data_IF_463051577508
#
_entry.id   IF_463051577508
#
_cell.length_a   1.000
_cell.length_b   1.000
_cell.length_c   1.000
_cell.angle_alpha   90.00
_cell.angle_beta   90.00
_cell.angle_gamma   90.00
#
_symmetry.space_group_name_H-M   'P 1'
#
loop_
_entity.id
_entity.type
_entity.pdbx_description
1 polymer ?
#
# COMPACT_ATOMS: atom_id res chain seq x y z
N UNK A 1 -6.77 7.32 4.50
CA UNK A 1 -5.28 7.09 4.88
C UNK A 1 -4.93 7.60 3.23
N UNK A 2 -4.17 8.70 3.34
CA UNK A 2 -3.61 9.20 2.06
C UNK A 2 -2.38 8.52 1.40
N UNK A 3 -1.94 8.37 0.42
CA UNK A 3 -1.03 7.91 -0.28
C UNK A 3 0.38 8.98 -0.41
N UNK A 4 1.16 8.37 0.48
CA UNK A 4 2.31 9.02 1.05
C UNK A 4 3.34 9.92 -0.34
N UNK A 5 3.13 11.23 -0.43
CA UNK A 5 3.62 11.95 -1.26
C UNK A 5 5.02 12.92 -0.91
N UNK A 6 5.64 13.21 -1.57
CA UNK A 6 6.47 14.78 -1.19
C UNK A 6 5.73 16.42 -1.58
N UNK A 7 5.87 16.82 -0.54
CA UNK A 7 5.25 18.24 -0.65
C UNK A 7 6.56 19.11 -0.18
N UNK A 8 6.17 20.28 0.26
CA UNK A 8 6.76 21.40 1.04
C UNK A 8 6.77 21.20 2.46
N UNK A 9 6.11 20.27 2.74
CA UNK A 9 5.48 19.71 4.51
C UNK A 9 6.19 18.53 4.74
N UNK A 10 5.91 17.28 3.58
CA UNK A 10 6.63 15.93 3.65
C UNK A 10 7.69 15.68 3.21
N UNK A 11 8.22 14.77 3.74
CA UNK A 11 9.62 14.19 2.78
C UNK A 11 8.82 12.87 2.78
N UNK A 12 9.38 12.01 1.69
CA UNK A 12 9.49 10.65 1.84
C UNK A 12 10.81 10.09 0.90
N UNK A 13 11.19 9.23 1.28
CA UNK A 13 12.17 7.89 1.54
C UNK A 13 11.59 6.82 0.92
N UNK A 14 11.99 6.25 -0.13
CA UNK A 14 11.91 4.97 -1.17
C UNK A 14 12.75 3.81 -0.35
N UNK A 15 12.42 3.02 0.39
CA UNK A 15 13.21 1.80 0.61
C UNK A 15 13.53 0.76 -0.33
N UNK A 16 13.08 0.86 -1.30
CA UNK A 16 13.50 -0.11 -2.29
C UNK A 16 14.77 -0.25 -3.18
N UNK A 17 15.15 -1.52 -3.03
CA UNK A 17 16.79 -1.77 -3.15
C UNK A 17 16.87 -3.35 -2.95
N UNK A 18 18.15 -3.45 -2.62
CA UNK A 18 18.74 -4.47 -2.38
C UNK A 18 18.69 -4.53 -0.64
N UNK A 19 17.74 -5.69 -0.04
CA UNK A 19 18.03 -5.87 1.43
C UNK A 19 18.57 -7.16 1.64
N UNK A 20 19.18 -7.57 2.72
CA UNK A 20 19.28 -8.69 3.30
C UNK A 20 18.35 -9.49 3.76
N UNK A 21 18.45 -10.71 3.72
CA UNK A 21 17.28 -11.74 3.06
C UNK A 21 17.51 -13.21 3.49
N UNK A 22 17.08 -13.45 4.17
CA UNK A 22 17.24 -15.27 5.32
C UNK A 22 16.14 -15.80 5.11
N UNK A 23 15.65 -17.26 4.76
CA UNK A 23 15.32 -18.33 4.67
C UNK A 23 15.22 -18.86 6.22
N UNK A 24 13.59 -18.81 7.24
CA UNK A 24 13.55 -19.56 8.44
C UNK A 24 13.95 -20.70 8.15
N UNK A 25 14.91 -21.30 9.07
CA UNK A 25 15.20 -23.09 9.35
C UNK A 25 14.26 -22.81 10.55
N UNK A 26 13.39 -22.08 11.15
CA UNK A 26 12.81 -22.73 12.59
C UNK A 26 13.34 -21.86 13.50
N UNK A 27 14.47 -21.46 13.11
CA UNK A 27 15.16 -21.00 14.63
C UNK A 27 15.40 -19.51 14.72
N UNK A 28 14.60 -18.51 14.04
CA UNK A 28 14.93 -17.00 13.37
C UNK A 28 14.19 -16.39 14.77
N UNK A 29 13.18 -16.94 15.20
CA UNK A 29 12.31 -16.51 16.47
C UNK A 29 13.56 -16.69 18.00
N UNK A 30 13.63 -18.09 17.47
CA UNK A 30 14.56 -18.41 19.03
C UNK A 30 15.89 -18.00 19.01
N UNK A 31 16.68 -17.86 18.16
CA UNK A 31 17.98 -17.00 17.76
C UNK A 31 17.77 -15.68 17.43
N UNK A 32 16.63 -15.24 17.83
CA UNK A 32 15.99 -13.48 17.74
C UNK A 32 17.27 -12.41 16.46
N UNK A 33 16.97 -13.22 15.14
CA UNK A 33 17.46 -12.94 14.21
C UNK A 33 16.99 -11.49 14.00
N UNK A 34 15.83 -10.84 14.41
CA UNK A 34 15.71 -9.36 14.26
C UNK A 34 16.23 -8.36 15.33
N UNK A 35 17.33 -8.87 16.34
CA UNK A 35 17.92 -7.98 17.09
C UNK A 35 19.18 -7.58 16.53
N UNK A 36 19.47 -8.49 15.62
CA UNK A 36 21.27 -8.09 15.10
C UNK A 36 20.90 -8.39 13.45
N UNK A 37 21.69 -7.71 12.98
CA UNK A 37 22.14 -8.23 11.11
C UNK A 37 22.20 -9.33 11.53
N UNK A 38 21.91 -9.82 10.00
CA UNK A 38 21.73 -11.79 9.80
C UNK A 38 23.02 -12.09 9.64
N UNK A 39 22.90 -13.08 10.45
CA UNK A 39 24.60 -13.84 9.61
C UNK A 39 24.11 -14.99 8.27
N UNK A 40 25.22 -15.13 7.74
CA UNK A 40 25.25 -15.79 6.31
C UNK A 40 23.41 -15.54 5.51
N UNK A 41 23.52 -13.95 5.18
CA UNK A 41 22.36 -13.51 4.73
C UNK A 41 22.26 -13.79 3.05
N UNK A 42 21.73 -13.93 3.04
CA UNK A 42 21.30 -13.30 1.03
C UNK A 42 21.22 -12.04 0.68
N UNK A 43 21.34 -11.66 -0.43
CA UNK A 43 20.29 -10.48 -1.18
C UNK A 43 18.49 -10.82 -1.49
N UNK A 44 17.82 -9.77 -1.47
CA UNK A 44 17.08 -9.96 -1.83
C UNK A 44 16.33 -8.46 -2.38
N UNK A 45 15.84 -8.33 -3.86
CA UNK A 45 15.29 -7.34 -4.21
C UNK A 45 13.98 -6.64 -3.85
N UNK A 46 13.88 -5.26 -3.40
CA UNK A 46 12.50 -5.12 -2.62
C UNK A 46 11.94 -3.97 -3.26
N UNK A 47 10.75 -4.08 -4.04
CA UNK A 47 9.51 -4.94 -4.09
C UNK A 47 10.07 -5.81 -5.05
N UNK A 48 9.79 -7.32 -4.27
CA UNK A 48 9.77 -8.79 -5.68
C UNK A 48 9.26 -10.00 -4.30
N UNK A 49 9.14 -10.82 -5.24
CA UNK A 49 8.55 -12.19 -4.76
C UNK A 49 9.73 -12.87 -5.10
N UNK A 50 9.96 -13.51 -3.73
CA UNK A 50 11.50 -14.13 -3.40
C UNK A 50 11.33 -15.67 -3.95
N UNK A 51 10.66 -16.31 -4.67
CA UNK A 51 10.15 -17.17 -4.59
C UNK A 51 10.60 -18.18 -5.85
N UNK A 52 11.15 -16.81 -6.91
CA UNK A 52 11.61 -17.45 -8.30
C UNK A 52 12.66 -16.37 -8.56
N UNK A 53 13.71 -16.11 -7.33
CA UNK A 53 14.86 -14.94 -7.98
C UNK A 53 16.23 -15.69 -7.67
N UNK A 54 15.81 -17.06 -7.29
CA UNK A 54 17.43 -17.31 -7.13
C UNK A 54 16.66 -19.39 -7.45
N UNK A 55 18.05 -20.29 -7.57
CA UNK A 55 17.89 -21.37 -8.21
C UNK A 55 17.62 -22.22 -7.30
N UNK A 56 16.78 -23.77 -7.29
CA UNK A 56 16.38 -24.54 -6.48
C UNK A 56 15.10 -24.36 -5.83
N UNK A 57 14.66 -25.22 -4.97
CA UNK A 57 13.40 -25.58 -4.75
C UNK A 57 13.20 -24.68 -3.31
N UNK A 58 14.32 -25.25 -2.80
CA UNK A 58 14.41 -24.19 -1.25
C UNK A 58 13.88 -23.08 -0.89
N UNK A 59 13.78 -21.96 -2.38
CA UNK A 59 13.25 -20.72 -2.48
C UNK A 59 11.71 -20.54 -2.63
N UNK A 60 11.53 -21.56 -3.85
CA UNK A 60 10.26 -21.55 -4.23
C UNK A 60 9.26 -22.43 -3.72
N UNK A 61 9.71 -23.33 -2.88
CA UNK A 61 8.62 -24.03 -2.19
C UNK A 61 9.10 -23.65 -0.78
N UNK A 62 9.27 -22.79 -0.61
CA UNK A 62 9.73 -22.57 1.34
C UNK A 62 8.34 -21.98 1.64
N UNK A 63 8.50 -22.79 3.07
CA UNK A 63 7.01 -22.56 3.81
C UNK A 63 7.10 -22.13 4.92
N UNK A 64 6.51 -20.64 5.16
CA UNK A 64 6.77 -20.45 6.99
C UNK A 64 7.47 -19.13 6.98
N UNK A 65 8.99 -18.97 7.53
CA UNK A 65 9.06 -17.38 7.73
C UNK A 65 9.99 -17.30 7.20
N UNK A 66 10.52 -15.85 6.56
CA UNK A 66 11.62 -15.02 6.14
C UNK A 66 11.70 -13.86 6.83
N UNK A 67 13.31 -13.89 6.63
CA UNK A 67 13.88 -12.44 6.82
C UNK A 67 14.01 -11.71 6.23
N UNK A 68 13.77 -10.13 6.47
CA UNK A 68 14.13 -9.06 5.93
C UNK A 68 14.57 -8.20 6.30
N UNK A 69 15.98 -7.42 6.01
CA UNK A 69 16.92 -6.61 7.50
C UNK A 69 17.76 -5.64 6.05
N UNK A 70 17.81 -4.15 6.56
CA UNK A 70 18.02 -3.49 6.39
C UNK A 70 18.08 -1.98 7.32
N UNK A 71 19.47 -1.43 7.32
CA UNK A 71 19.44 -0.12 7.75
C UNK A 71 19.03 0.86 7.20
N UNK A 72 18.21 1.74 8.27
CA UNK A 72 17.25 2.91 8.14
C UNK A 72 18.14 4.10 8.78
N UNK A 73 18.37 5.14 8.24
CA UNK A 73 19.14 6.09 9.25
C UNK A 73 18.05 7.74 8.77
N UNK A 74 17.40 8.25 10.01
CA UNK A 74 16.27 9.08 9.62
C UNK A 74 17.15 10.71 9.93
N UNK A 75 17.11 11.28 9.40
CA UNK A 75 17.94 12.93 9.40
C UNK A 75 17.25 13.59 10.94
N UNK A 76 18.56 14.15 11.75
CA UNK A 76 18.15 14.84 12.52
C UNK A 76 17.02 15.95 12.44
N UNK A 77 17.34 16.80 11.55
CA UNK A 77 15.98 17.87 10.66
C UNK A 77 14.49 17.28 11.13
N UNK A 78 14.52 15.98 10.69
CA UNK A 78 12.98 15.46 10.71
C UNK A 78 12.23 14.77 12.33
N UNK A 79 13.57 14.78 13.07
CA UNK A 79 13.06 14.02 14.20
C UNK A 79 12.09 14.78 14.87
N UNK A 80 11.66 15.76 14.66
CA UNK A 80 10.39 16.71 15.59
C UNK A 80 8.89 16.85 14.36
N UNK A 81 9.41 15.72 13.10
CA UNK A 81 7.91 15.45 12.42
C UNK A 81 7.47 13.88 12.89
N UNK A 82 6.40 13.51 12.50
CA UNK A 82 6.18 12.88 12.75
C UNK A 82 6.61 11.14 11.40
N UNK A 83 7.03 10.26 11.69
CA UNK A 83 7.98 9.61 10.39
C UNK A 83 7.28 8.20 11.01
N UNK A 84 6.78 8.15 9.21
CA UNK A 84 6.01 6.63 9.09
C UNK A 84 6.62 5.74 8.37
N UNK A 85 6.65 4.75 9.01
CA UNK A 85 7.20 3.67 8.06
C UNK A 85 5.28 2.62 7.42
N UNK A 86 5.43 2.92 6.06
CA UNK A 86 4.81 2.36 4.65
C UNK A 86 4.81 1.57 4.29
N UNK A 87 4.30 0.41 4.29
CA UNK A 87 4.47 -1.36 3.74
C UNK A 87 3.30 -1.52 2.30
N UNK A 88 3.75 -1.14 1.76
CA UNK A 88 2.39 -0.96 0.28
C UNK A 88 1.72 -2.43 0.15
N UNK A 89 2.47 -3.65 0.00
CA UNK A 89 1.80 -4.95 0.18
C UNK A 89 3.21 -5.40 1.01
N UNK A 90 2.65 -6.53 1.74
CA UNK A 90 3.73 -7.64 2.34
C UNK A 90 2.81 -8.91 2.62
N UNK A 91 3.05 -10.20 1.42
CA UNK A 91 2.35 -11.33 1.33
C UNK A 91 3.04 -12.71 2.33
N UNK A 92 2.20 -12.66 3.42
CA UNK A 92 1.03 -12.69 3.97
C UNK A 92 0.68 -12.02 5.31
N UNK A 93 1.35 -12.50 6.12
CA UNK A 93 1.45 -11.80 7.45
C UNK A 93 2.99 -11.53 7.66
N UNK A 94 3.01 -10.12 8.72
CA UNK A 94 4.63 -9.10 8.27
C UNK A 94 4.47 -8.70 10.11
N UNK A 95 5.55 -8.98 10.18
CA UNK A 95 6.09 -8.36 11.57
C UNK A 95 7.07 -7.90 11.44
N UNK A 96 7.13 -6.48 11.98
CA UNK A 96 7.68 -5.23 12.24
C UNK A 96 8.83 -5.17 13.45
N UNK A 97 9.93 -5.35 13.07
CA UNK A 97 11.42 -5.29 14.00
C UNK A 97 11.86 -3.67 14.07
N UNK A 98 12.09 -2.40 14.80
CA UNK A 98 12.95 -1.58 14.66
C UNK A 98 13.95 -2.20 15.96
N UNK A 99 15.19 -2.30 15.67
CA UNK A 99 16.35 -1.91 16.95
C UNK A 99 15.85 -3.63 17.85
N UNK A 100 15.16 -4.48 17.30
CA UNK A 100 14.92 -5.70 18.25
C UNK A 100 13.51 -5.94 18.96
N UNK A 101 13.18 -4.50 18.82
CA UNK A 101 11.83 -3.99 19.11
C UNK A 101 10.71 -4.71 18.18
N UNK A 102 9.79 -5.46 18.49
CA UNK A 102 8.17 -5.49 17.62
C UNK A 102 7.69 -4.26 17.78
N UNK A 103 7.18 -3.13 16.64
CA UNK A 103 6.69 -2.57 16.28
C UNK A 103 4.92 -2.11 15.85
N UNK A 104 5.18 -3.89 14.86
CA UNK A 104 3.75 -3.93 14.31
C UNK A 104 3.76 -5.14 13.63
N UNK A 105 2.53 -5.54 13.73
CA UNK A 105 2.20 -6.95 13.26
C UNK A 105 1.01 -6.16 12.20
N UNK A 106 0.81 -6.92 11.15
CA UNK A 106 -0.48 -6.95 9.65
C UNK A 106 -0.47 -8.13 9.23
N UNK A 107 -1.64 -8.53 9.32
CA UNK A 107 -2.37 -10.02 8.78
C UNK A 107 -3.07 -9.36 7.30
N UNK A 108 -2.88 -9.72 5.47
CA UNK A 108 -3.33 -8.91 5.01
C UNK A 108 -2.51 -9.05 3.60
N UNK A 109 -1.70 -9.61 2.77
CA UNK A 109 -1.06 -9.34 1.69
C UNK A 109 -0.97 -8.85 0.49
N UNK A 110 -2.35 -8.50 0.52
CA UNK A 110 -2.78 -7.05 -0.76
C UNK A 110 -2.56 -6.05 -0.27
N UNK A 111 -3.04 -5.41 1.00
CA UNK A 111 -3.29 -3.89 1.36
C UNK A 111 -2.16 -2.90 1.99
N UNK A 112 -2.49 -1.99 1.77
CA UNK A 112 -0.94 -1.37 2.74
C UNK A 112 -1.42 -1.10 4.44
N UNK A 113 -0.04 -1.23 4.81
CA UNK A 113 -0.11 -0.80 6.47
C UNK A 113 0.69 0.04 6.74
N UNK A 114 0.87 0.93 7.83
CA UNK A 114 1.83 1.88 8.39
C UNK A 114 1.81 1.94 9.91
N UNK A 115 3.13 2.13 10.61
CA UNK A 115 3.33 2.32 11.67
C UNK A 115 4.32 3.39 11.82
N UNK A 116 3.68 3.96 12.63
CA UNK A 116 4.87 5.21 13.55
C UNK A 116 6.09 5.05 14.19
N UNK A 117 6.97 5.29 13.74
CA UNK A 117 8.56 4.95 14.11
C UNK A 117 9.09 6.00 15.25
N UNK A 118 8.31 7.06 15.42
CA UNK A 118 9.21 8.15 16.48
C UNK A 118 9.90 7.42 18.08
N UNK A 119 8.55 7.12 18.97
CA UNK A 119 8.87 6.12 19.63
C UNK A 119 9.93 5.04 20.01
N UNK A 120 10.76 4.54 18.68
CA UNK A 120 11.25 3.15 18.17
C UNK A 120 12.82 3.62 17.70
N UNK A 121 12.92 4.80 17.35
CA UNK A 121 14.38 5.61 16.30
C UNK A 121 15.41 5.55 17.75
N UNK A 122 16.77 5.14 17.33
CA UNK A 122 17.82 5.71 17.86
C UNK A 122 18.35 6.51 16.85
N UNK A 123 19.37 7.41 17.82
CA UNK A 123 20.36 8.11 16.80
C UNK A 123 21.25 7.46 15.97
N UNK A 124 21.59 7.86 14.54
CA UNK A 124 22.04 7.14 13.81
C UNK A 124 21.60 5.91 13.19
N UNK A 125 22.30 4.81 12.64
CA UNK A 125 21.81 4.04 12.26
C UNK A 125 20.54 2.87 12.71
N UNK A 126 19.13 2.68 12.32
CA UNK A 126 18.55 2.30 13.05
C UNK A 126 18.17 0.76 12.02
N UNK A 127 18.31 -0.68 12.99
CA UNK A 127 18.10 -1.54 12.38
C UNK A 127 16.67 -2.50 11.91
N UNK A 128 16.13 -1.85 10.54
CA UNK A 128 14.73 -2.23 10.46
C UNK A 128 14.63 -4.32 9.88
N UNK A 129 13.63 -4.71 10.67
CA UNK A 129 13.53 -6.12 9.93
C UNK A 129 12.48 -6.21 9.95
N UNK A 130 12.06 -6.72 9.06
CA UNK A 130 10.53 -6.99 8.54
C UNK A 130 10.46 -9.18 8.28
N UNK A 131 9.78 -9.48 9.16
CA UNK A 131 9.75 -10.92 9.47
C UNK A 131 8.10 -11.41 8.32
N UNK A 132 8.36 -11.98 7.37
CA UNK A 132 7.47 -12.34 6.78
C UNK A 132 7.09 -14.10 6.80
N UNK A 133 5.59 -14.44 6.56
CA UNK A 133 5.11 -15.65 7.19
C UNK A 133 4.31 -16.10 5.54
N UNK A 134 4.80 -17.01 4.84
CA UNK A 134 4.00 -17.40 3.41
C UNK A 134 2.90 -18.43 3.25
N UNK A 135 2.51 -18.42 4.93
CA UNK A 135 1.49 -19.82 4.89
C UNK A 135 0.01 -19.11 5.05
N UNK A 136 -0.23 -19.68 3.69
CA UNK A 136 -1.60 -19.46 3.60
C UNK A 136 -2.43 -20.17 4.24
N UNK A 137 -3.89 -20.15 5.10
CA UNK A 137 -4.80 -20.53 5.37
C UNK A 137 -6.46 -20.42 5.19
N UNK A 138 -7.35 -20.59 6.44
CA UNK A 138 -8.84 -19.85 5.95
C UNK A 138 -8.76 -18.17 6.75
N UNK A 139 -7.82 -17.73 7.28
CA UNK A 139 -7.62 -16.32 7.54
C UNK A 139 -6.82 -15.28 6.92
N UNK A 140 -6.18 -16.02 5.66
CA UNK A 140 -5.86 -15.29 4.58
C UNK A 140 -6.45 -15.18 3.60
N UNK A 141 -6.28 -14.36 2.58
CA UNK A 141 -6.95 -13.92 1.29
C UNK A 141 -5.27 -13.99 0.38
N UNK A 142 -5.17 -14.78 -1.19
CA UNK A 142 -6.15 -15.99 -1.07
C UNK A 142 -6.16 -17.10 0.10
N UNK A 143 -7.38 -18.15 0.32
CA UNK A 143 -7.65 -18.83 1.30
C UNK A 143 -6.96 -20.14 0.98
N UNK A 144 -6.24 -20.33 1.79
CA UNK A 144 -5.43 -21.73 1.98
C UNK A 144 -6.52 -23.19 1.90
N UNK A 145 -6.60 -24.35 1.34
CA UNK A 145 -7.42 -25.45 1.64
C UNK A 145 -6.68 -25.79 2.74
N UNK A 146 -7.47 -26.78 3.52
CA UNK A 146 -6.99 -28.09 4.11
C UNK A 146 -6.64 -29.26 3.03
N UNK A 147 -5.99 -29.83 3.21
CA UNK A 147 -4.66 -31.20 2.44
C UNK A 147 -6.03 -31.89 2.55
N UNK A 148 -6.58 -32.08 1.16
CA UNK A 148 -8.10 -32.71 0.66
C UNK A 148 -7.25 -34.33 1.23
N UNK A 149 -8.36 -34.57 2.55
CA UNK A 149 -8.28 -36.27 2.63
C UNK A 149 -9.04 -37.15 1.15
N UNK A 150 -9.10 -36.42 0.27
CA UNK A 150 -9.61 -37.54 -0.93
C UNK A 150 -8.58 -37.01 -1.49
N UNK A 151 -7.35 -36.48 -1.88
CA UNK A 151 -6.63 -36.00 -2.77
C UNK A 151 -5.64 -37.33 -2.67
N UNK A 152 -5.33 -38.01 -1.01
CA UNK A 152 -4.55 -38.69 -0.47
C UNK A 152 -5.17 -40.20 -0.91
N UNK A 153 -6.42 -40.43 -1.20
CA UNK A 153 -7.01 -41.21 -1.76
C UNK A 153 -7.57 -41.73 -3.20
N UNK A 154 -6.93 -40.50 -3.93
CA UNK A 154 -7.51 -40.89 -5.42
C UNK A 154 -6.13 -40.78 -5.88
N UNK A 155 -4.75 -40.12 -5.33
CA UNK A 155 -3.62 -39.96 -5.63
C UNK A 155 -2.83 -41.46 -5.01
N UNK A 156 -2.88 -42.24 -5.24
CA UNK A 156 -2.74 -44.06 -4.94
C UNK A 156 -1.68 -43.93 -6.26
N UNK A 157 -0.87 -43.42 -7.08
CA UNK A 157 0.34 -43.62 -7.83
C UNK A 157 0.94 -43.05 -8.27
N UNK A 158 2.23 -42.23 -7.55
CA UNK A 158 3.75 -41.84 -8.11
C UNK A 158 3.25 -40.24 -7.87
N UNK A 159 3.01 -39.96 -6.64
CA UNK A 159 3.66 -38.51 -6.18
C UNK A 159 4.03 -38.90 -4.23
N UNK A 160 5.49 -39.06 -4.07
CA UNK A 160 5.99 -39.11 -2.70
C UNK A 160 5.39 -38.22 -2.23
N UNK A 161 4.41 -38.50 -0.68
CA UNK A 161 4.25 -37.23 -0.06
C UNK A 161 5.56 -36.84 0.32
N UNK A 162 5.45 -35.43 0.27
CA UNK A 162 6.74 -34.56 1.17
C UNK A 162 6.76 -34.49 2.29
N UNK A 163 7.43 -35.04 3.29
CA UNK A 163 7.31 -35.33 5.06
C UNK A 163 7.38 -33.72 5.20
N UNK A 164 7.70 -32.83 4.58
CA UNK A 164 7.63 -30.97 4.25
C UNK A 164 6.37 -30.60 4.56
N UNK A 165 6.20 -29.66 5.33
CA UNK A 165 4.82 -29.04 5.14
C UNK A 165 5.04 -28.07 4.08
N UNK A 166 3.82 -27.61 3.25
CA UNK A 166 3.72 -27.15 2.28
C UNK A 166 2.58 -25.82 2.34
N UNK A 167 2.23 -25.44 1.21
CA UNK A 167 1.41 -24.64 1.19
C UNK A 167 0.36 -25.46 0.64
N UNK A 168 -1.21 -25.43 0.39
CA UNK A 168 -2.64 -25.94 0.11
C UNK A 168 -3.13 -24.67 -0.63
N UNK A 169 -2.63 -24.24 -1.84
CA UNK A 169 -3.67 -23.10 -2.81
C UNK A 169 -5.16 -23.89 -2.65
N UNK A 170 -5.72 -23.14 -2.46
CA UNK A 170 -7.30 -23.24 -3.07
C UNK A 170 -7.75 -22.62 -4.64
N UNK A 171 -6.67 -22.27 -5.32
CA UNK A 171 -6.21 -21.34 -6.62
C UNK A 171 -5.40 -21.88 -7.36
N UNK A 172 -5.20 -21.25 -8.90
CA UNK A 172 -4.68 -22.31 -9.67
C UNK A 172 -3.36 -21.23 -10.37
N UNK A 173 -3.24 -20.45 -9.41
CA UNK A 173 -1.71 -19.68 -9.52
C UNK A 173 -0.82 -19.89 -8.66
N UNK A 174 0.23 -19.47 -8.78
CA UNK A 174 1.24 -20.27 -7.91
C UNK A 174 1.49 -18.88 -6.80
N UNK A 175 1.76 -19.28 -5.71
CA UNK A 175 1.68 -18.56 -3.80
C UNK A 175 3.02 -17.61 -3.93
N UNK A 176 3.17 -16.61 -4.53
CA UNK A 176 3.94 -15.90 -4.81
C UNK A 176 4.25 -14.68 -3.66
N UNK A 177 4.90 -14.86 -2.52
CA UNK A 177 5.52 -14.26 -1.46
C UNK A 177 6.79 -13.17 -1.20
N UNK A 178 6.23 -12.48 -0.53
CA UNK A 178 7.75 -11.56 0.14
C UNK A 178 6.89 -9.78 0.29
N UNK A 179 8.18 -9.14 0.01
CA UNK A 179 7.63 -7.47 -0.15
C UNK A 179 7.44 -7.66 -1.43
N UNK A 180 6.07 -7.24 -1.74
CA UNK A 180 5.78 -7.49 -2.96
C UNK A 180 5.23 -6.14 -3.77
N UNK A 181 5.47 -5.35 -3.17
CA UNK A 181 5.03 -3.43 -3.42
C UNK A 181 6.13 -2.62 -2.40
N UNK A 182 6.19 -1.74 -2.67
CA UNK A 182 7.13 -0.89 -1.95
C UNK A 182 6.97 -0.29 -0.81
N UNK A 183 8.24 -0.51 0.00
CA UNK A 183 8.21 -0.05 1.47
C UNK A 183 9.20 1.64 1.76
N UNK A 184 8.09 2.26 2.38
CA UNK A 184 8.59 3.67 1.98
C UNK A 184 8.60 3.97 3.77
N UNK A 185 9.19 5.19 3.80
CA UNK A 185 9.27 6.31 5.09
C UNK A 185 8.79 7.54 4.70
N UNK A 186 8.10 8.16 5.03
CA UNK A 186 7.25 9.38 4.45
C UNK A 186 7.48 9.94 6.27
N UNK A 187 7.56 11.89 6.41
CA UNK A 187 7.00 12.38 7.20
C UNK A 187 6.01 13.20 6.97
N UNK A 188 5.16 13.80 8.25
CA UNK A 188 4.22 14.65 8.47
C UNK A 188 4.77 15.65 9.57
N UNK A 189 4.12 17.02 9.53
CA UNK A 189 4.16 17.87 10.49
C UNK A 189 3.42 16.86 11.89
N UNK A 190 3.91 17.52 13.37
CA UNK A 190 2.90 16.99 14.23
C UNK A 190 1.35 16.71 13.86
N UNK A 191 0.79 18.18 13.75
CA UNK A 191 -0.45 18.19 13.11
C UNK A 191 0.04 17.90 11.67
N UNK A 192 -1.36 17.04 11.00
CA UNK A 192 -1.78 16.56 9.87
C UNK A 192 -2.66 16.14 9.06
N UNK A 193 -2.71 16.16 7.75
CA UNK A 193 -4.23 15.93 7.08
C UNK A 193 -3.95 14.27 6.83
N UNK A 194 -4.95 14.00 7.68
CA UNK A 194 -4.88 11.87 8.06
C UNK A 194 -5.32 11.71 6.03
N UNK A 195 -6.72 12.55 6.29
CA UNK A 195 -7.67 11.78 4.78
C UNK A 195 -8.15 13.25 4.44
N UNK A 196 -8.64 12.65 2.93
CA UNK A 196 -9.40 14.02 1.79
C UNK A 196 -10.59 13.36 1.15
N UNK A 197 -11.57 13.42 1.99
CA UNK A 197 -12.81 12.56 1.00
C UNK A 197 -13.35 13.78 0.31
N UNK A 198 -14.01 13.71 -1.40
CA UNK A 198 -14.42 14.28 -2.15
C UNK A 198 -15.65 13.63 -3.13
N UNK A 199 -16.50 14.57 -2.90
CA UNK A 199 -17.71 13.78 -3.76
C UNK A 199 -18.42 14.81 -4.67
N UNK A 200 -18.71 14.71 -6.00
CA UNK A 200 -19.19 15.49 -6.57
C UNK A 200 -21.09 15.04 -6.67
N UNK A 201 -21.39 15.90 -6.45
CA UNK A 201 -23.29 16.02 -7.32
C UNK A 201 -23.75 16.75 -8.85
N UNK A 202 -23.49 16.47 -9.70
CA UNK A 202 -23.57 16.65 -10.91
C UNK A 202 -25.22 17.22 -11.44
N UNK A 203 -25.37 18.35 -11.83
CA UNK A 203 -26.37 18.32 -12.63
C UNK A 203 -26.06 18.44 -14.40
N UNK A 204 -26.98 17.02 -14.79
CA UNK A 204 -26.78 16.93 -16.43
C UNK A 204 -28.12 17.62 -17.43
N UNK A 205 -28.94 18.66 -16.43
CA UNK A 205 -30.15 18.83 -16.72
C UNK A 205 -30.10 20.27 -17.86
N UNK A 206 -28.72 20.85 -17.95
CA UNK A 206 -28.03 21.65 -19.04
C UNK A 206 -27.30 21.35 -19.78
N UNK A 207 -27.07 22.18 -20.55
CA UNK A 207 -26.17 21.81 -22.09
C UNK A 207 -24.88 21.64 -21.61
N UNK A 208 -24.15 22.47 -21.12
CA UNK A 208 -22.87 22.50 -20.28
C UNK A 208 -23.27 21.94 -18.97
N UNK A 209 -23.01 20.36 -17.99
CA UNK A 209 -22.89 20.37 -16.49
C UNK A 209 -22.48 21.46 -16.11
N UNK A 210 -23.05 21.49 -14.35
CA UNK A 210 -22.14 21.89 -13.63
C UNK A 210 -22.35 20.79 -12.09
N UNK A 211 -21.94 20.94 -11.35
CA UNK A 211 -21.38 20.25 -9.97
C UNK A 211 -21.22 20.86 -9.00
N UNK A 212 -21.62 20.51 -7.69
CA UNK A 212 -21.08 20.86 -6.36
C UNK A 212 -19.94 20.00 -5.87
N UNK A 213 -18.70 19.83 -5.58
CA UNK A 213 -18.16 19.37 -5.08
C UNK A 213 -18.14 19.43 -3.62
N UNK A 214 -18.21 18.40 -2.37
CA UNK A 214 -18.46 18.81 -0.99
C UNK A 214 -17.12 17.78 -0.80
N UNK A 215 -16.11 18.36 0.34
CA UNK A 215 -15.27 18.01 0.82
C UNK A 215 -15.10 17.74 1.97
N UNK A 216 -14.41 16.64 2.72
CA UNK A 216 -14.27 16.53 4.33
C UNK A 216 -12.46 16.76 4.36
N UNK A 217 -12.02 16.80 5.11
CA UNK A 217 -10.70 17.00 5.61
C UNK A 217 -10.30 16.25 7.20
N UNK A 218 -9.83 15.27 6.90
CA UNK A 218 -9.62 14.72 8.49
C UNK A 218 -8.18 15.22 8.70
N UNK A 219 -8.35 15.88 10.16
CA UNK A 219 -6.90 16.33 10.76
C UNK A 219 -7.09 15.80 11.82
N UNK A 220 -5.71 15.19 11.97
CA UNK A 220 -4.81 14.28 13.43
C UNK A 220 -3.45 15.33 13.65
N UNK A 221 -3.60 14.75 15.31
CA UNK A 221 -2.13 15.31 15.69
C UNK A 221 -2.35 16.19 16.65
N UNK A 222 -1.19 16.74 16.81
CA UNK A 222 -1.48 18.15 18.49
C UNK A 222 -2.27 18.98 18.26
N UNK A 223 -3.05 19.63 19.15
CA UNK A 223 -3.98 20.92 18.37
C UNK A 223 -4.62 21.31 17.57
N UNK A 224 -5.41 20.02 16.91
CA UNK A 224 -5.63 19.70 15.86
C UNK A 224 -6.69 20.70 15.54
N UNK A 225 -7.69 20.97 16.88
CA UNK A 225 -9.12 21.38 16.65
C UNK A 225 -9.00 22.95 16.37
N UNK A 226 -7.36 24.00 16.67
CA UNK A 226 -7.26 25.11 16.43
C UNK A 226 -6.46 25.40 15.02
N UNK A 227 -6.57 24.68 14.47
CA UNK A 227 -6.02 24.78 13.38
C UNK A 227 -6.63 25.41 12.01
N UNK A 228 -6.26 26.23 11.35
CA UNK A 228 -6.87 26.74 10.51
C UNK A 228 -6.91 25.80 8.94
N UNK A 229 -7.87 25.41 8.34
CA UNK A 229 -7.44 24.83 7.28
C UNK A 229 -8.33 25.43 6.09
N UNK A 230 -7.51 25.53 5.17
CA UNK A 230 -7.79 26.03 3.64
C UNK A 230 -7.63 25.45 2.67
N UNK A 231 -9.00 25.26 1.83
CA UNK A 231 -8.94 24.37 0.41
C UNK A 231 -9.10 24.95 -0.65
N UNK A 232 -7.96 25.05 -1.53
CA UNK A 232 -8.10 25.51 -3.02
C UNK A 232 -8.39 24.57 -4.12
N UNK A 233 -9.19 25.13 -5.09
CA UNK A 233 -9.44 24.45 -6.01
C UNK A 233 -8.91 25.12 -7.46
N UNK A 234 -8.25 23.79 -7.95
CA UNK A 234 -7.46 24.33 -9.47
C UNK A 234 -8.20 23.51 -10.56
N UNK A 235 -8.17 24.11 -11.92
CA UNK A 235 -8.12 23.15 -13.11
C UNK A 235 -6.88 22.17 -13.25
N UNK A 236 -6.22 21.58 -14.15
CA UNK A 236 -5.57 20.81 -14.68
C UNK A 236 -4.78 21.89 -14.65
N UNK A 237 -4.76 23.06 -15.66
CA UNK A 237 -3.51 24.11 -15.64
C UNK A 237 -2.89 24.78 -14.77
N UNK A 238 -3.52 24.22 -13.44
CA UNK A 238 -3.27 25.07 -12.32
C UNK A 238 -3.67 26.67 -11.85
N UNK A 239 -4.73 27.06 -12.61
CA UNK A 239 -5.59 28.26 -12.03
C UNK A 239 -6.53 27.88 -11.48
N UNK A 240 -6.46 29.05 -10.07
CA UNK A 240 -7.23 28.81 -9.34
C UNK A 240 -8.38 29.08 -9.31
N UNK A 241 -9.94 28.36 -8.99
CA UNK A 241 -11.07 28.34 -9.41
C UNK A 241 -11.56 28.86 -8.15
N UNK A 242 -11.01 28.67 -7.09
CA UNK A 242 -11.91 28.99 -5.53
C UNK A 242 -10.78 28.26 -4.53
N UNK A 243 -11.51 29.33 -3.40
CA UNK A 243 -11.34 29.10 -1.97
C UNK A 243 -12.13 28.52 -1.20
N UNK A 244 -12.13 28.09 0.06
CA UNK A 244 -12.36 27.87 1.02
C UNK A 244 -11.91 27.43 2.34
N UNK A 245 -12.07 28.12 3.43
CA UNK A 245 -11.75 27.93 4.53
C UNK A 245 -12.73 26.93 5.50
N UNK A 246 -12.02 25.90 6.01
CA UNK A 246 -12.89 25.05 7.05
C UNK A 246 -12.07 23.55 6.87
N UNK A 247 -12.39 22.80 7.44
CA UNK A 247 -12.25 21.54 7.00
C UNK A 247 -13.68 20.39 6.11
N UNK A 248 -14.54 20.86 6.43
CA UNK A 248 -15.69 20.45 5.85
C UNK A 248 -16.27 22.08 4.55
N UNK A 249 -16.66 21.73 3.67
CA UNK A 249 -17.22 23.02 2.49
C UNK A 249 -17.66 22.30 1.14
N UNK A 250 -17.87 23.46 0.56
CA UNK A 250 -18.25 23.03 -0.64
C UNK A 250 -17.75 23.42 -1.97
N UNK A 251 -17.45 23.63 -3.14
CA UNK A 251 -17.07 24.35 -4.41
C UNK A 251 -18.54 23.97 -5.27
N UNK A 252 -18.42 25.16 -6.05
CA UNK A 252 -19.66 25.21 -7.26
C UNK A 252 -18.21 25.26 -8.63
N UNK A 253 -18.56 24.35 -9.84
CA UNK A 253 -18.44 24.69 -10.78
C UNK A 253 -19.07 24.62 -11.79
N UNK A 254 -19.69 26.01 -12.31
CA UNK A 254 -20.08 25.90 -13.56
C UNK A 254 -19.40 25.18 -15.19
N UNK A 255 -19.60 24.92 -15.82
CA UNK A 255 -19.46 24.18 -17.09
C UNK A 255 -18.33 23.34 -16.54
N UNK A 256 -18.77 22.34 -15.88
CA UNK A 256 -17.42 21.52 -15.36
C UNK A 256 -16.84 20.59 -16.30
N UNK A 257 -15.60 20.22 -16.21
CA UNK A 257 -14.98 19.38 -17.30
C UNK A 257 -14.77 18.33 -16.62
N UNK A 258 -15.43 17.11 -17.41
CA UNK A 258 -16.16 15.84 -16.37
C UNK A 258 -14.70 15.00 -17.05
N UNK A 259 -14.21 14.15 -16.24
CA UNK A 259 -13.58 12.80 -16.30
C UNK A 259 -14.11 11.70 -16.66
N UNK A 260 -13.39 11.38 -18.21
CA UNK A 260 -13.76 10.77 -18.88
C UNK A 260 -13.15 9.04 -19.53
N UNK A 261 -13.28 8.12 -19.79
CA UNK A 261 -12.71 7.03 -20.17
C UNK A 261 -11.89 7.60 -21.40
N UNK A 262 -10.51 7.56 -21.26
CA UNK A 262 -9.89 8.25 -22.53
C UNK A 262 -9.58 9.59 -22.48
N UNK A 263 -10.18 10.04 -21.64
CA UNK A 263 -10.02 11.73 -21.47
C UNK A 263 -10.03 12.17 -19.68
N UNK A 264 -8.89 11.91 -19.39
CA UNK A 264 -9.11 11.89 -17.95
C UNK A 264 -8.36 13.24 -17.19
N UNK A 265 -9.64 14.36 -17.64
CA UNK A 265 -9.38 15.64 -16.71
C UNK A 265 -8.99 15.45 -15.52
N UNK A 266 -8.31 16.14 -14.76
CA UNK A 266 -8.31 15.99 -13.40
C UNK A 266 -8.09 17.50 -12.63
N UNK A 267 -8.99 17.79 -11.72
CA UNK A 267 -9.16 19.28 -10.76
C UNK A 267 -7.94 19.09 -9.68
N UNK A 268 -7.58 19.86 -9.43
CA UNK A 268 -5.96 19.69 -7.89
C UNK A 268 -7.06 20.57 -7.24
N UNK A 269 -7.22 19.97 -5.75
CA UNK A 269 -7.43 19.99 -4.47
C UNK A 269 -6.35 19.87 -3.87
N UNK A 270 -6.18 21.04 -3.11
CA UNK A 270 -5.26 21.77 -2.39
C UNK A 270 -5.52 22.11 -1.29
N UNK A 271 -5.18 21.38 -0.46
CA UNK A 271 -5.68 21.41 1.41
C UNK A 271 -4.15 22.09 2.04
N UNK A 272 -4.39 22.91 3.02
CA UNK A 272 -3.70 23.24 3.80
C UNK A 272 -4.24 23.29 5.30
N UNK A 273 -3.55 22.66 5.86
CA UNK A 273 -3.81 22.74 7.61
C UNK A 273 -2.56 22.98 8.27
N UNK A 274 -2.67 24.42 8.67
CA UNK A 274 -1.67 24.66 9.95
C UNK A 274 -0.19 24.88 8.77
N UNK A 275 0.73 23.56 9.19
CA UNK A 275 2.04 23.65 7.96
C UNK A 275 1.77 22.70 7.21
N UNK A 276 0.77 21.64 7.39
CA UNK A 276 0.97 20.71 6.16
C UNK A 276 0.16 21.23 5.02
N UNK A 277 0.70 20.34 4.03
CA UNK A 277 0.31 20.45 2.68
C UNK A 277 -0.26 19.21 2.41
N UNK A 278 -1.20 19.09 1.28
CA UNK A 278 -1.46 18.00 0.37
C UNK A 278 -2.26 18.41 -0.84
N UNK A 279 -2.29 17.82 -1.90
CA UNK A 279 -2.87 17.91 -3.26
C UNK A 279 -3.33 16.90 -3.49
N UNK A 280 -4.58 16.91 -3.85
CA UNK A 280 -5.45 15.71 -4.44
C UNK A 280 -5.77 15.90 -5.64
N UNK A 281 -5.10 15.32 -6.65
CA UNK A 281 -5.96 14.80 -7.72
C UNK A 281 -7.53 14.08 -7.98
N UNK A 282 -8.41 15.25 -8.55
CA UNK A 282 -10.05 15.08 -8.70
C UNK A 282 -10.31 14.87 -9.65
N UNK A 283 -11.08 13.67 -9.83
CA UNK A 283 -11.64 13.67 -11.59
C UNK A 283 -13.31 13.75 -11.58
N UNK A 284 -14.15 14.79 -11.98
CA UNK A 284 -15.51 14.93 -11.26
C UNK A 284 -16.04 14.02 -12.80
N UNK A 285 -16.95 12.97 -11.91
CA UNK A 285 -17.50 12.37 -12.60
C UNK A 285 -18.92 11.40 -12.19
N UNK A 286 -19.79 10.93 -12.33
CA UNK A 286 -20.78 10.14 -11.93
C UNK A 286 -20.45 8.96 -11.99
N UNK A 287 -20.73 7.69 -11.28
CA UNK A 287 -20.66 6.50 -11.87
C UNK A 287 -22.14 5.48 -11.19
N UNK A 288 -23.02 5.19 -11.84
CA UNK A 288 -23.95 4.39 -11.47
C UNK A 288 -24.28 3.37 -12.35
N UNK A 289 -25.17 2.30 -11.55
CA UNK A 289 -26.30 0.95 -12.52
C UNK A 289 -27.31 1.55 -12.45
N UNK A 290 -28.06 0.85 -13.59
CA UNK A 290 -29.24 1.62 -14.23
C UNK A 290 -29.50 0.41 -14.96
N UNK A 291 -30.65 -0.12 -13.97
CA UNK A 291 -30.89 -2.06 -14.34
C UNK A 291 -29.56 -2.71 -15.12
N UNK A 292 -29.49 -3.29 -15.96
CA UNK A 292 -28.00 -4.17 -16.31
C UNK A 292 -26.99 -3.39 -16.87
N UNK A 293 -27.29 -1.19 -17.40
CA UNK A 293 -26.47 -0.85 -17.82
C UNK A 293 -26.10 -0.49 -16.82
N UNK A 294 -24.13 -0.21 -16.97
CA UNK A 294 -23.59 0.61 -16.17
C UNK A 294 -23.21 2.46 -16.80
N UNK A 295 -23.03 3.08 -16.30
CA UNK A 295 -23.15 4.42 -16.54
C UNK A 295 -21.99 5.17 -16.00
N UNK A 296 -21.10 5.80 -16.70
CA UNK A 296 -19.98 6.82 -16.67
C UNK A 296 -20.89 8.19 -16.79
N UNK A 297 -21.25 9.15 -16.47
CA UNK A 297 -21.36 10.20 -16.85
C UNK A 297 -22.78 10.52 -16.99
N UNK A 298 -23.90 9.41 -17.14
CA UNK A 298 -24.75 9.12 -17.91
C UNK A 298 -24.93 8.42 -18.79
N UNK A 299 -23.89 8.11 -19.87
CA UNK A 299 -23.38 7.30 -20.70
C UNK A 299 -23.51 6.10 -20.59
N UNK A 300 -24.18 5.21 -21.07
CA UNK A 300 -23.88 3.82 -20.91
C UNK A 300 -22.06 3.57 -21.55
N UNK A 301 -21.77 2.35 -20.39
CA UNK A 301 -20.13 2.13 -20.83
C UNK A 301 -20.08 1.08 -20.76
N UNK A 302 -19.62 0.22 -22.43
CA UNK A 302 -19.51 -1.53 -22.29
C UNK A 302 -17.67 -1.63 -21.90
N UNK A 303 -17.55 -2.67 -21.02
CA UNK A 303 -16.36 -3.00 -20.44
C UNK A 303 -15.51 -4.25 -21.66
N UNK A 304 -14.38 -3.88 -22.21
CA UNK A 304 -13.63 -4.14 -23.17
C UNK A 304 -12.22 -4.70 -22.02
N UNK A 305 -12.02 -6.12 -21.62
CA UNK A 305 -11.36 -6.40 -20.58
C UNK A 305 -11.04 -7.52 -20.72
N UNK A 306 -9.92 -8.43 -20.36
CA UNK A 306 -9.30 -10.11 -20.05
C UNK A 306 -9.02 -10.10 -19.06
N UNK A 307 -8.98 -11.60 -18.09
CA UNK A 307 -8.17 -12.29 -16.73
C UNK A 307 -6.77 -11.92 -17.52
N UNK A 308 -5.91 -11.70 -16.29
CA UNK A 308 -4.94 -11.26 -16.32
C UNK A 308 -4.39 -12.10 -15.04
N UNK A 309 -3.27 -12.89 -15.05
CA UNK A 309 -2.50 -13.45 -13.76
C UNK A 309 -1.45 -12.30 -13.58
N UNK A 310 -1.53 -12.07 -12.27
CA UNK A 310 -0.65 -11.31 -11.95
C UNK A 310 1.19 -11.44 -11.66
N UNK A 311 1.87 -11.95 -12.53
CA UNK A 311 3.05 -12.63 -12.71
C UNK A 311 4.29 -12.27 -13.77
N UNK A 312 5.33 -12.10 -12.96
CA UNK A 312 6.36 -11.73 -13.94
C UNK A 312 7.26 -12.50 -13.62
N UNK A 313 8.28 -13.22 -14.56
CA UNK A 313 9.61 -13.96 -14.34
C UNK A 313 10.88 -12.70 -14.23
N UNK A 314 11.72 -12.51 -13.33
CA UNK A 314 11.60 -13.50 -12.05
C UNK A 314 10.64 -13.46 -10.73
N UNK A 315 10.34 -12.06 -10.72
CA UNK A 315 9.41 -11.13 -9.44
C UNK A 315 8.40 -11.38 -9.02
N UNK A 316 7.88 -12.84 -9.73
CA UNK A 316 6.70 -13.15 -9.27
C UNK A 316 5.44 -11.59 -9.54
N UNK A 317 5.17 -11.61 -8.30
CA UNK A 317 4.11 -10.61 -7.90
C UNK A 317 4.56 -9.15 -7.35
N UNK A 318 6.15 -9.15 -7.51
CA UNK A 318 7.02 -7.88 -7.19
C UNK A 318 6.35 -6.92 -8.50
N UNK A 319 6.46 -5.55 -8.12
CA UNK A 319 5.68 -4.61 -9.37
C UNK A 319 7.11 -4.21 -9.04
N UNK A 320 8.20 -4.17 -10.33
CA UNK A 320 9.12 -3.22 -10.90
C UNK A 320 8.50 -2.06 -11.64
N UNK A 321 8.55 -1.15 -10.80
CA UNK A 321 7.88 0.26 -11.87
C UNK A 321 9.84 0.60 -12.34
N UNK A 322 9.90 0.42 -14.29
CA UNK A 322 10.99 1.24 -14.45
C UNK A 322 11.04 2.73 -14.32
#
# INVERSE_FOLDING_TARGET
MLYPVLTQSRLLSDLSGVWNFKLDNGKGFEEKWYEKPLKDADTMPVPASYNDLKEGTDFRDHYGWVFYQRNISVPEYVKSQRIVLRCAAVTHYAMIYLNGKLICEHKGGFLPFEVELNDHLQDGDNLLTIAVNNVIDYTTLPVGGKANMMSGMMGGMGAGASDKPQNNPNFDFFNYCGITRPVKIYTTPETYINDITVTADIDFTKEEPSAVLNYNVEIKGKDYNNITCKVELFDEEGTKLSETEGSEGTFEISNVRLWQPLNAYLYKIKVTAGQDVYTLPYGVRSVRVDGTKFLINEKPFYFKGYGKHEDTFPNGRGINLP
#
